data_IF_599854172384
#
_entry.id   IF_599854172384
#
_cell.length_a   1.000
_cell.length_b   1.000
_cell.length_c   1.000
_cell.angle_alpha   90.00
_cell.angle_beta   90.00
_cell.angle_gamma   90.00
#
_symmetry.space_group_name_H-M   'P 1'
#
loop_
_entity.id
_entity.type
_entity.pdbx_description
1 polymer ?
#
# COMPACT_ATOMS: atom_id res chain seq x y z
N UNK A 1 -14.56 16.19 -2.78
CA UNK A 1 -13.02 15.95 -2.34
C UNK A 1 -11.84 16.21 -3.19
N UNK A 2 -10.97 17.20 -2.93
CA UNK A 2 -10.04 17.32 -4.22
C UNK A 2 -8.63 16.89 -3.62
N UNK A 3 -8.62 16.17 -4.70
CA UNK A 3 -6.51 15.55 -4.90
C UNK A 3 -5.98 16.15 -5.40
N UNK A 4 -4.69 15.99 -5.05
CA UNK A 4 -3.42 16.64 -5.38
C UNK A 4 -2.26 15.13 -5.53
N UNK A 5 -1.54 14.42 -6.22
CA UNK A 5 -0.78 13.87 -6.21
C UNK A 5 0.79 15.06 -5.97
N UNK A 6 1.58 14.82 -5.23
CA UNK A 6 2.93 15.65 -4.37
C UNK A 6 3.94 14.85 -5.35
N UNK A 7 3.73 12.93 -5.31
CA UNK A 7 5.00 12.24 -5.54
C UNK A 7 4.55 11.38 -6.65
N UNK A 8 5.21 10.79 -7.61
CA UNK A 8 5.06 9.87 -8.20
C UNK A 8 6.54 9.17 -8.47
N UNK A 9 5.95 7.86 -7.53
CA UNK A 9 7.44 6.68 -8.16
C UNK A 9 7.41 5.72 -8.70
N UNK A 10 7.65 4.93 -8.56
CA UNK A 10 7.72 3.00 -9.64
C UNK A 10 6.68 2.29 -8.59
N UNK A 11 6.88 2.36 -7.50
CA UNK A 11 5.95 1.38 -6.99
C UNK A 11 5.29 2.31 -6.31
N UNK A 12 5.43 3.17 -5.37
CA UNK A 12 4.05 4.05 -4.89
C UNK A 12 3.74 5.52 -5.60
N UNK A 13 2.58 5.90 -5.39
CA UNK A 13 2.53 7.36 -5.55
C UNK A 13 1.93 8.19 -4.35
N UNK A 14 1.92 9.23 -3.93
CA UNK A 14 1.74 9.89 -2.76
C UNK A 14 0.94 11.31 -3.19
N UNK A 15 -0.31 11.56 -2.36
CA UNK A 15 -1.62 12.41 -2.73
C UNK A 15 -2.47 12.80 -1.84
N UNK A 16 -2.39 14.41 -1.77
CA UNK A 16 -3.39 14.63 -0.56
C UNK A 16 -4.52 15.19 -1.23
N UNK A 17 -5.10 14.69 -0.57
CA UNK A 17 -6.56 14.82 0.14
C UNK A 17 -7.22 15.73 1.05
N UNK A 18 -8.16 16.55 0.33
CA UNK A 18 -8.41 17.52 1.23
C UNK A 18 -10.12 17.26 0.74
N UNK A 19 -10.38 17.03 2.25
CA UNK A 19 -11.33 16.32 2.97
C UNK A 19 -12.07 17.41 4.38
N UNK A 20 -13.79 17.03 4.15
CA UNK A 20 -14.03 17.60 5.26
C UNK A 20 -14.96 16.58 5.97
N UNK A 21 -14.49 16.44 7.20
CA UNK A 21 -14.96 15.25 8.48
C UNK A 21 -15.83 16.18 9.49
N UNK A 22 -17.16 16.03 9.90
CA UNK A 22 -18.00 16.31 10.41
C UNK A 22 -17.84 17.71 10.95
N UNK A 23 -17.91 18.56 9.44
CA UNK A 23 -17.87 19.93 9.27
C UNK A 23 -16.36 20.61 8.92
N UNK A 24 -15.45 19.80 9.48
CA UNK A 24 -13.97 20.35 9.63
C UNK A 24 -13.05 20.11 8.54
N UNK A 25 -12.58 21.32 7.83
CA UNK A 25 -11.57 20.87 6.77
C UNK A 25 -10.26 20.18 6.99
N UNK A 26 -10.06 19.24 6.63
CA UNK A 26 -8.49 18.49 6.59
C UNK A 26 -7.75 18.14 5.50
N UNK A 27 -6.41 17.99 5.65
CA UNK A 27 -5.50 17.36 4.48
C UNK A 27 -5.04 15.98 4.91
N UNK A 28 -5.52 14.96 3.98
CA UNK A 28 -4.63 13.38 4.72
C UNK A 28 -3.19 13.40 3.11
N UNK A 29 -2.42 12.69 3.78
CA UNK A 29 -1.64 11.97 2.88
C UNK A 29 -2.01 10.89 2.77
N UNK A 30 -2.37 10.16 1.71
CA UNK A 30 -2.47 8.73 1.02
C UNK A 30 -0.88 8.57 -0.05
N UNK A 31 -0.49 7.27 0.44
CA UNK A 31 0.30 6.22 -0.55
C UNK A 31 -0.88 5.53 -1.04
N UNK A 32 -0.65 5.41 -2.57
CA UNK A 32 -1.29 4.74 -3.87
C UNK A 32 -0.37 3.58 -4.21
N UNK A 33 -0.33 2.69 -3.59
CA UNK A 33 0.34 1.59 -3.75
C UNK A 33 -0.74 0.94 -4.97
N UNK A 34 0.09 -0.25 -5.82
CA UNK A 34 -0.43 -1.42 -6.36
C UNK A 34 -1.05 -2.51 -5.50
N UNK A 35 -2.09 -3.08 -5.65
CA UNK A 35 -3.01 -4.31 -4.91
C UNK A 35 -1.82 -4.87 -4.80
N UNK A 36 -1.37 -6.34 -3.63
CA UNK A 36 -0.54 -7.03 -3.68
C UNK A 36 -1.69 -8.16 -3.32
N UNK A 37 -1.12 -9.80 -3.68
CA UNK A 37 -1.56 -10.84 -3.26
C UNK A 37 -1.12 -11.89 -2.78
N UNK A 38 -1.70 -12.88 -1.62
CA UNK A 38 -0.38 -13.96 -1.80
C UNK A 38 -1.33 -15.39 -1.89
N UNK A 39 -0.35 -16.49 -1.62
CA UNK A 39 -0.94 -17.84 -1.94
C UNK A 39 -0.55 -18.55 -0.70
N UNK A 40 -1.35 -19.35 0.37
CA UNK A 40 -0.94 -20.24 1.03
C UNK A 40 -1.51 -21.99 0.33
N UNK A 41 0.23 -22.60 0.13
CA UNK A 41 0.35 -23.31 -0.75
C UNK A 41 0.84 -24.59 0.29
N UNK A 42 0.07 -26.09 0.48
CA UNK A 42 0.27 -26.79 0.76
C UNK A 42 1.17 -28.33 -0.37
N UNK A 43 2.25 -28.62 0.47
CA UNK A 43 2.60 -30.12 -0.34
C UNK A 43 2.24 -31.19 -0.17
N UNK A 44 2.26 -32.28 -0.99
CA UNK A 44 1.23 -33.69 -0.43
C UNK A 44 1.29 -34.33 0.51
N UNK A 45 2.46 -33.61 1.65
CA UNK A 45 2.73 -34.11 2.90
C UNK A 45 1.57 -33.50 3.95
N UNK A 46 1.37 -31.86 3.54
CA UNK A 46 0.50 -30.95 4.70
C UNK A 46 1.89 -30.06 4.58
N UNK A 47 2.49 -30.21 4.19
CA UNK A 47 3.79 -28.96 4.58
C UNK A 47 2.99 -27.81 4.07
N UNK A 48 3.65 -26.70 4.56
CA UNK A 48 3.52 -25.24 4.01
C UNK A 48 4.73 -25.01 3.35
N UNK A 49 4.46 -24.53 1.90
CA UNK A 49 5.63 -23.92 1.37
C UNK A 49 5.87 -22.44 1.23
N UNK A 50 7.16 -21.89 1.55
CA UNK A 50 7.36 -20.31 1.76
C UNK A 50 8.28 -19.88 1.39
N UNK A 51 8.76 -18.45 1.37
CA UNK A 51 10.11 -18.06 0.91
C UNK A 51 10.93 -17.47 1.90
N UNK A 52 12.15 -17.15 1.64
CA UNK A 52 12.82 -16.69 2.69
C UNK A 52 13.36 -15.18 1.80
N UNK A 53 12.97 -14.20 1.81
CA UNK A 53 13.05 -13.06 1.72
C UNK A 53 13.49 -11.99 2.10
N UNK A 54 15.07 -11.25 1.62
CA UNK A 54 15.48 -10.42 2.52
C UNK A 54 14.72 -9.06 1.91
N UNK A 55 14.71 -8.01 3.06
CA UNK A 55 13.46 -6.97 3.14
C UNK A 55 14.66 -6.33 3.57
N UNK A 56 14.77 -4.94 2.07
CA UNK A 56 15.45 -4.11 2.51
C UNK A 56 14.11 -2.73 2.55
N UNK A 57 13.85 -2.26 3.05
CA UNK A 57 12.86 -1.48 3.29
C UNK A 57 13.33 -0.88 2.36
N UNK A 58 12.08 0.57 1.72
CA UNK A 58 12.24 1.38 0.61
C UNK A 58 11.66 2.51 1.41
N UNK A 59 12.70 3.48 2.36
CA UNK A 59 12.02 4.35 2.69
C UNK A 59 11.61 5.65 1.82
#
# INVERSE_FOLDING_TARGET
MKKKTIYEGKILGLSLYNITVRGRKMKREIIEHRGAAAVLAFDENGKVILVKQHRFGHG
#
